data_IF_861890073208
#
_entry.id   IF_861890073208
#
_cell.length_a   1.000
_cell.length_b   1.000
_cell.length_c   1.000
_cell.angle_alpha   90.00
_cell.angle_beta   90.00
_cell.angle_gamma   90.00
#
_symmetry.space_group_name_H-M   'P 1'
#
loop_
_entity.id
_entity.type
_entity.pdbx_description
1 polymer ?
#
# COMPACT_ATOMS: atom_id res chain seq x y z
N UNK A 1 -32.68 -7.85 -22.11
CA UNK A 1 -31.56 -6.98 -21.32
C UNK A 1 -30.57 -6.91 -22.36
N UNK A 2 -30.89 -5.43 -23.29
CA UNK A 2 -29.30 -4.98 -24.02
C UNK A 2 -28.39 -4.67 -23.15
N UNK A 3 -27.11 -5.46 -23.11
CA UNK A 3 -26.29 -4.71 -22.45
C UNK A 3 -25.45 -3.87 -23.28
N UNK A 4 -25.53 -2.55 -23.40
CA UNK A 4 -24.69 -1.23 -23.81
C UNK A 4 -23.32 -1.32 -23.90
N UNK A 5 -22.43 -2.07 -24.41
CA UNK A 5 -21.01 -1.75 -24.25
C UNK A 5 -20.44 -0.49 -23.99
N UNK A 6 -20.45 -0.20 -22.76
CA UNK A 6 -20.28 0.94 -22.50
C UNK A 6 -18.40 0.93 -22.11
N UNK A 7 -17.84 1.31 -23.52
CA UNK A 7 -15.71 1.34 -23.44
C UNK A 7 -15.64 2.38 -22.54
N UNK A 8 -14.93 2.09 -21.73
CA UNK A 8 -14.52 3.07 -20.67
C UNK A 8 -12.85 3.13 -20.72
N UNK A 9 -12.30 4.58 -21.30
CA UNK A 9 -11.45 5.09 -21.40
C UNK A 9 -10.86 5.44 -19.91
N UNK A 10 -9.48 5.22 -19.73
CA UNK A 10 -8.64 6.00 -18.60
C UNK A 10 -9.05 7.46 -18.74
N UNK A 11 -8.63 7.77 -20.01
CA UNK A 11 -8.72 9.39 -19.78
C UNK A 11 -10.32 10.17 -19.79
N UNK A 12 -11.32 9.48 -19.80
CA UNK A 12 -12.36 9.52 -19.76
C UNK A 12 -13.16 9.40 -18.61
N UNK A 13 -12.94 8.47 -17.81
CA UNK A 13 -13.96 7.73 -16.07
C UNK A 13 -12.66 7.98 -15.23
N UNK A 14 -11.61 7.95 -15.15
CA UNK A 14 -10.72 7.62 -14.04
C UNK A 14 -9.99 9.30 -13.98
N UNK A 15 -9.72 10.25 -12.87
CA UNK A 15 -9.35 10.66 -12.71
C UNK A 15 -7.85 10.65 -12.61
N UNK A 16 -6.89 11.55 -13.42
CA UNK A 16 -6.05 11.73 -13.85
C UNK A 16 -4.54 11.06 -13.11
N UNK A 17 -4.64 11.75 -11.74
CA UNK A 17 -3.98 10.98 -10.69
C UNK A 17 -3.93 9.93 -10.24
N UNK A 18 -5.36 9.21 -10.60
CA UNK A 18 -5.19 7.71 -10.69
C UNK A 18 -4.41 7.35 -11.76
N UNK A 19 -4.83 7.31 -12.66
CA UNK A 19 -4.69 6.87 -14.46
C UNK A 19 -2.73 6.68 -14.31
N UNK A 20 -2.14 7.94 -13.78
CA UNK A 20 -1.18 8.04 -13.97
C UNK A 20 -0.33 7.36 -13.13
N UNK A 21 -0.89 6.91 -12.03
CA UNK A 21 -0.42 6.08 -10.98
C UNK A 21 -1.26 4.20 -10.83
N UNK A 22 -1.70 3.98 -11.73
CA UNK A 22 -2.43 2.79 -11.54
C UNK A 22 -1.79 1.61 -11.66
N UNK A 23 -0.88 1.42 -12.15
CA UNK A 23 0.32 0.20 -11.65
C UNK A 23 1.06 0.26 -10.01
N UNK A 24 1.41 1.37 -9.47
CA UNK A 24 1.49 1.62 -8.19
C UNK A 24 0.55 0.69 -7.51
N UNK A 25 -0.51 1.43 -7.71
CA UNK A 25 -2.06 1.19 -6.62
C UNK A 25 -2.48 -0.60 -6.94
N UNK A 26 -2.42 -0.82 -8.02
CA UNK A 26 -2.30 -2.45 -8.49
C UNK A 26 -1.46 -3.16 -7.72
N UNK A 27 0.34 -2.61 -7.92
CA UNK A 27 1.32 -3.23 -6.90
C UNK A 27 0.95 -3.55 -5.61
N UNK A 28 0.23 -2.24 -5.24
CA UNK A 28 0.25 -2.35 -3.57
C UNK A 28 -1.45 -2.33 -2.93
N UNK A 29 -2.66 -2.99 -3.70
CA UNK A 29 -3.45 -3.00 -3.55
C UNK A 29 -3.87 -4.45 -3.93
N UNK A 30 -2.90 -5.26 -4.47
CA UNK A 30 -3.05 -6.89 -5.28
C UNK A 30 -3.79 -6.64 -6.35
N UNK A 31 -3.94 -7.25 -6.75
CA UNK A 31 -4.57 -8.33 -8.11
C UNK A 31 -5.78 -8.80 -7.98
N UNK A 32 -7.01 -9.65 -8.47
CA UNK A 32 -7.72 -10.42 -8.10
C UNK A 32 -7.42 -12.03 -7.41
N UNK A 33 -6.09 -12.45 -7.91
CA UNK A 33 -5.36 -13.23 -7.71
C UNK A 33 -4.40 -13.25 -6.88
N UNK A 34 -4.35 -11.80 -6.12
CA UNK A 34 -3.40 -11.72 -4.83
C UNK A 34 -3.82 -11.56 -3.92
N UNK A 35 -3.16 -12.34 -2.71
CA UNK A 35 -4.23 -11.72 -1.30
C UNK A 35 -4.07 -9.97 -1.28
N UNK A 36 -5.01 -9.50 -0.71
CA UNK A 36 -5.08 -8.28 -0.64
C UNK A 36 -4.95 -7.93 1.16
N UNK A 37 -4.94 -6.77 1.77
CA UNK A 37 -4.53 -6.80 2.98
C UNK A 37 -5.97 -6.33 3.30
N UNK A 38 -6.02 -7.53 4.52
CA UNK A 38 -7.18 -7.73 5.28
C UNK A 38 -8.07 -6.69 6.15
N UNK A 39 -9.28 -6.67 5.46
CA UNK A 39 -10.14 -5.66 6.21
C UNK A 39 -9.80 -3.94 5.17
N UNK A 40 -8.69 -4.52 4.03
CA UNK A 40 -8.74 -2.97 3.27
C UNK A 40 -9.52 -3.37 2.28
N UNK A 41 -10.39 -2.41 1.35
CA UNK A 41 -11.04 -2.27 0.66
C UNK A 41 -10.19 -1.53 -0.80
N UNK A 42 -9.86 -2.02 -1.69
CA UNK A 42 -9.38 -1.19 -3.02
C UNK A 42 -9.28 0.14 -3.11
N UNK A 43 -10.63 0.62 -2.57
CA UNK A 43 -10.82 2.34 -2.96
C UNK A 43 -10.20 3.04 -1.56
N UNK A 44 -9.73 2.31 -0.46
CA UNK A 44 -9.29 2.70 0.52
C UNK A 44 -7.70 3.30 0.14
N UNK A 45 -6.85 2.31 -0.55
CA UNK A 45 -5.58 2.60 -1.55
C UNK A 45 -5.48 3.60 -2.10
N UNK A 46 -6.95 4.08 -3.00
CA UNK A 46 -7.36 5.28 -3.75
C UNK A 46 -6.87 6.57 -2.70
N UNK A 47 -7.75 6.70 -2.11
CA UNK A 47 -7.75 7.69 -1.03
C UNK A 47 -6.66 7.84 -0.23
N UNK A 48 -6.20 7.19 0.14
CA UNK A 48 -4.71 6.93 0.61
C UNK A 48 -3.85 7.42 -0.37
N UNK A 49 -3.76 7.37 -1.36
CA UNK A 49 -3.48 8.19 -2.62
C UNK A 49 -3.73 9.61 -2.50
N UNK A 50 -4.85 9.89 -2.87
CA UNK A 50 -5.59 11.11 -3.20
C UNK A 50 -5.06 12.25 -2.39
N UNK A 51 -5.44 11.90 -0.80
CA UNK A 51 -5.46 12.08 0.69
C UNK A 51 -3.81 12.94 0.83
N UNK A 52 -2.94 12.34 0.12
CA UNK A 52 -1.47 12.56 0.29
C UNK A 52 -0.69 13.07 -0.57
N UNK A 53 -0.51 14.42 -1.09
CA UNK A 53 0.22 14.66 -2.16
C UNK A 53 1.53 14.58 -2.05
N UNK A 54 2.16 14.13 -0.81
CA UNK A 54 3.68 13.69 -0.59
C UNK A 54 3.64 12.52 -0.89
N UNK A 55 2.78 11.60 -1.05
CA UNK A 55 2.99 10.19 -1.38
C UNK A 55 3.34 10.25 -3.17
N UNK A 56 2.88 11.69 -4.04
CA UNK A 56 3.06 11.38 -5.43
C UNK A 56 4.62 11.48 -5.57
N UNK A 57 4.97 12.06 -4.88
CA UNK A 57 6.62 12.91 -5.09
C UNK A 57 7.48 11.44 -4.71
N UNK A 58 6.54 10.91 -3.54
CA UNK A 58 7.47 9.30 -3.23
C UNK A 58 7.59 8.32 -4.57
N UNK A 59 6.25 8.06 -4.77
CA UNK A 59 5.85 7.21 -6.20
C UNK A 59 6.44 7.46 -7.43
N UNK A 60 7.00 8.81 -8.02
CA UNK A 60 7.79 9.13 -8.51
C UNK A 60 9.29 8.18 -8.78
N UNK A 61 9.75 7.22 -7.69
CA UNK A 61 10.75 6.59 -7.37
C UNK A 61 10.07 5.41 -7.73
N UNK A 62 8.92 4.97 -7.14
CA UNK A 62 8.37 3.90 -8.15
C UNK A 62 8.56 3.60 -9.92
N UNK A 63 8.27 4.66 -10.29
CA UNK A 63 7.86 4.69 -11.81
C UNK A 63 9.48 4.94 -12.58
N UNK A 64 10.69 4.93 -12.17
CA UNK A 64 11.90 5.39 -12.27
C UNK A 64 13.14 3.75 -12.60
N UNK A 65 12.81 3.48 -13.49
CA UNK A 65 13.47 1.84 -14.29
C UNK A 65 14.39 1.53 -13.36
N UNK A 66 15.34 2.62 -13.31
CA UNK A 66 17.13 3.00 -12.53
C UNK A 66 16.82 2.81 -11.61
N UNK A 67 15.64 2.25 -10.61
CA UNK A 67 15.74 2.81 -9.00
C UNK A 67 16.05 1.50 -8.51
N UNK A 68 16.40 1.33 -7.74
CA UNK A 68 17.20 0.23 -6.51
C UNK A 68 15.74 -0.78 -5.76
N UNK A 69 16.25 -1.96 -5.64
CA UNK A 69 15.04 -2.93 -5.18
C UNK A 69 14.59 -1.84 -3.71
N UNK A 70 15.72 -1.56 -3.13
CA UNK A 70 15.87 -1.06 -1.90
C UNK A 70 15.05 0.48 -1.59
N UNK A 71 15.31 1.36 -2.25
CA UNK A 71 14.21 2.30 -2.69
C UNK A 71 12.95 2.14 -2.64
N UNK A 72 12.32 1.06 -4.14
CA UNK A 72 11.27 0.56 -4.21
C UNK A 72 10.32 0.10 -2.74
N UNK A 73 11.14 -0.84 -2.38
CA UNK A 73 10.69 -1.03 -0.82
C UNK A 73 9.98 -0.25 -0.06
N UNK A 74 11.31 1.30 0.14
CA UNK A 74 11.44 1.97 1.09
C UNK A 74 9.86 2.57 0.19
N UNK A 75 9.52 3.19 -0.56
CA UNK A 75 8.18 3.55 -1.69
C UNK A 75 6.95 2.69 -0.81
N UNK A 76 6.84 1.62 -0.95
CA UNK A 76 6.05 0.31 -0.54
C UNK A 76 5.84 0.79 1.20
N UNK A 77 6.97 0.77 1.93
CA UNK A 77 6.97 0.97 3.14
C UNK A 77 6.03 2.54 3.86
N UNK A 78 6.59 3.58 3.05
CA UNK A 78 6.23 5.05 2.94
C UNK A 78 4.62 4.75 3.24
N UNK A 79 3.83 4.57 1.84
CA UNK A 79 2.28 4.06 1.25
C UNK A 79 1.82 2.83 2.30
N UNK A 80 2.20 2.38 2.83
CA UNK A 80 1.43 1.47 3.90
C UNK A 80 1.74 2.00 5.24
N UNK A 81 2.70 2.82 5.59
CA UNK A 81 2.52 4.12 7.01
C UNK A 81 1.52 4.96 6.73
N UNK A 82 1.25 5.61 5.59
CA UNK A 82 0.43 6.33 5.34
C UNK A 82 -0.97 5.95 4.84
N UNK A 83 -1.31 4.46 4.54
CA UNK A 83 -1.88 3.63 4.41
C UNK A 83 -3.13 2.99 6.19
N UNK A 84 -2.22 3.16 6.96
CA UNK A 84 -2.54 2.83 8.52
C UNK A 84 -2.59 4.45 9.38
N UNK A 85 -2.49 5.20 8.60
CA UNK A 85 -3.02 6.77 8.70
C UNK A 85 -2.06 7.52 9.65
N UNK A 86 -0.80 6.86 9.56
CA UNK A 86 0.55 8.06 10.04
C UNK A 86 1.02 8.73 9.04
N UNK A 87 1.54 9.85 9.46
CA UNK A 87 2.59 10.70 8.60
C UNK A 87 3.61 10.61 8.06
N UNK A 88 4.33 10.49 6.48
CA UNK A 88 4.97 9.84 5.76
C UNK A 88 6.58 11.12 5.76
N UNK A 89 6.21 12.66 6.30
CA UNK A 89 7.16 13.47 5.85
C UNK A 89 7.61 13.64 7.67
N UNK A 90 8.31 13.15 8.50
CA UNK A 90 8.73 13.99 9.45
C UNK A 90 9.76 12.46 10.30
N UNK A 91 10.76 12.99 11.01
CA UNK A 91 11.59 12.11 11.61
C UNK A 91 10.92 11.30 12.42
N UNK A 92 9.64 11.46 12.99
CA UNK A 92 8.87 10.71 13.74
C UNK A 92 7.94 9.79 12.81
N UNK A 93 8.09 9.47 11.67
CA UNK A 93 7.54 8.69 10.99
C UNK A 93 7.75 7.01 11.33
N UNK A 94 6.75 6.27 12.11
CA UNK A 94 7.05 4.96 12.38
C UNK A 94 7.55 4.00 11.41
N UNK A 95 8.60 3.53 11.97
CA UNK A 95 9.30 2.57 11.03
C UNK A 95 7.92 1.29 10.76
N UNK A 96 7.63 0.72 9.91
CA UNK A 96 6.46 -0.46 9.48
C UNK A 96 6.63 -1.42 10.44
N UNK A 97 7.82 -1.55 11.04
CA UNK A 97 8.34 -2.32 11.85
C UNK A 97 7.39 -2.17 13.65
N UNK A 98 7.28 -0.74 13.92
CA UNK A 98 7.13 -0.16 14.40
C UNK A 98 5.37 -0.08 14.56
N UNK A 99 4.97 0.26 13.73
CA UNK A 99 3.43 -0.02 13.28
C UNK A 99 2.97 -1.09 13.58
N UNK A 100 3.79 -2.50 13.05
CA UNK A 100 3.12 -3.81 13.24
C UNK A 100 3.61 -4.19 14.72
N UNK A 101 4.08 -3.52 15.79
CA UNK A 101 4.38 -4.20 16.94
C UNK A 101 3.49 -3.30 17.44
N UNK A 102 2.78 -2.02 17.07
CA UNK A 102 1.55 -0.99 17.73
C UNK A 102 0.83 -2.11 17.22
N UNK A 103 0.38 -1.97 16.17
CA UNK A 103 -0.77 -3.29 16.06
C UNK A 103 -1.14 -4.53 16.86
N UNK A 104 0.28 -5.39 17.14
CA UNK A 104 -0.06 -6.60 17.77
C UNK A 104 -0.03 -6.28 19.10
N UNK A 105 0.13 -5.35 20.17
CA UNK A 105 -0.01 -4.65 21.04
C UNK A 105 -1.41 -4.40 21.38
N UNK A 106 -1.42 -3.74 20.57
CA UNK A 106 -3.52 -3.09 20.28
C UNK A 106 -4.56 -4.04 20.62
N UNK A 107 -3.86 -5.06 19.59
CA UNK A 107 -4.81 -6.54 19.36
C UNK A 107 -4.71 -7.42 20.17
N UNK A 108 -3.47 -7.42 21.23
CA UNK A 108 -3.26 -8.77 22.00
C UNK A 108 -4.20 -8.20 23.43
N UNK A 109 -3.98 -6.84 24.35
CA UNK A 109 -5.17 -6.42 25.11
C UNK A 109 -6.66 -6.15 24.55
N UNK A 110 -6.55 -6.48 23.78
CA UNK A 110 -8.47 -6.30 23.72
C UNK A 110 -9.33 -7.38 24.34
N UNK A 111 -9.74 -7.16 24.96
CA UNK A 111 -10.54 -8.58 25.80
C UNK A 111 -11.75 -8.95 24.63
N UNK A 112 -12.30 -8.74 23.77
CA UNK A 112 -12.71 -9.91 22.65
C UNK A 112 -11.51 -10.81 22.02
N UNK A 113 -11.69 -11.80 22.27
CA UNK A 113 -10.59 -13.20 21.02
C UNK A 113 -10.62 -12.84 19.87
N UNK A 114 -11.09 -11.53 19.10
CA UNK A 114 -10.79 -11.68 17.99
C UNK A 114 -10.25 -11.53 17.12
N UNK A 115 -9.48 -12.78 16.47
CA UNK A 115 -8.18 -12.71 15.89
C UNK A 115 -8.20 -12.50 14.99
N UNK A 116 -9.17 -11.79 14.48
CA UNK A 116 -8.72 -11.08 13.29
C UNK A 116 -8.39 -9.36 13.52
N UNK A 117 -7.77 -9.43 14.87
CA UNK A 117 -7.55 -7.76 15.37
C UNK A 117 -5.55 -8.11 14.68
N UNK A 118 -5.14 -9.26 14.58
CA UNK A 118 -3.83 -9.51 14.60
C UNK A 118 -3.47 -9.31 12.72
N UNK A 119 -4.69 -9.58 12.42
CA UNK A 119 -4.49 -9.62 10.91
C UNK A 119 -4.51 -8.23 9.67
N UNK A 120 -5.08 -7.42 11.16
CA UNK A 120 -4.90 -5.64 10.63
C UNK A 120 -3.56 -5.48 10.58
N UNK A 121 -2.68 -5.72 10.83
CA UNK A 121 -1.02 -5.93 11.49
C UNK A 121 -0.40 -5.29 9.49
N UNK A 122 0.17 -4.37 9.20
CA UNK A 122 0.43 -4.52 7.98
C UNK A 122 1.78 -5.90 7.60
N UNK A 123 1.94 -6.23 6.34
CA UNK A 123 2.35 -7.09 5.75
C UNK A 123 3.58 -6.71 6.16
N UNK A 124 4.86 -7.62 6.77
CA UNK A 124 6.35 -7.40 7.47
C UNK A 124 6.94 -8.38 6.35
N UNK A 125 7.73 -8.09 5.00
CA UNK A 125 8.37 -9.06 4.07
C UNK A 125 9.61 -9.32 4.98
N UNK A 126 9.55 -10.81 5.41
CA UNK A 126 10.85 -10.51 6.37
C UNK A 126 12.06 -10.90 5.47
N UNK A 127 12.78 -9.85 6.62
CA UNK A 127 14.25 -9.87 5.98
C UNK A 127 14.69 -10.51 5.26
N UNK A 128 14.76 -11.54 5.27
CA UNK A 128 15.56 -12.88 4.18
C UNK A 128 15.47 -12.55 2.62
N UNK A 129 14.63 -12.08 2.42
CA UNK A 129 13.71 -11.85 1.22
C UNK A 129 14.55 -10.68 0.84
N UNK A 130 15.42 -9.94 1.61
CA UNK A 130 15.62 -8.20 1.23
C UNK A 130 17.39 -9.14 0.50
N UNK A 131 17.79 -10.41 0.46
CA UNK A 131 19.11 -10.68 0.70
C UNK A 131 18.88 -11.83 -0.39
N UNK A 132 17.86 -12.17 -0.96
CA UNK A 132 17.78 -13.17 -2.02
C UNK A 132 18.23 -12.99 -3.89
N UNK A 133 19.67 -13.16 -3.91
CA UNK A 133 19.59 -13.14 -5.22
C UNK A 133 19.16 -13.64 -6.47
N UNK A 134 18.28 -13.96 -6.29
CA UNK A 134 16.82 -14.47 -7.46
C UNK A 134 16.24 -13.10 -7.05
N UNK A 135 16.13 -11.89 -6.68
CA UNK A 135 15.40 -10.86 -7.05
C UNK A 135 16.14 -9.52 -7.04
N UNK A 136 17.51 -9.70 -7.48
CA UNK A 136 19.12 -8.82 -7.52
C UNK A 136 19.36 -8.41 -9.16
#
# INVERSE_FOLDING_TARGET
MKITEKIFSPHTVLEKTIADNILFIHAMSGCDTTSALFNYVKLKFVQTLKNNNDLLKVIEIFKNPDMTPKAVVDVGNRFLVALYGYPITTSDTPSLNNLCYKCYMKSSFNKSSNMASLRSCPPTFPKSLLSDPALA
#
